data_IF_137748433413
#
_entry.id   IF_137748433413
#
_cell.length_a   1.000
_cell.length_b   1.000
_cell.length_c   1.000
_cell.angle_alpha   90.00
_cell.angle_beta   90.00
_cell.angle_gamma   90.00
#
_symmetry.space_group_name_H-M   'P 1'
#
loop_
_entity.id
_entity.type
_entity.pdbx_description
1 polymer ?
#
# COMPACT_ATOMS: atom_id res chain seq x y z
N UNK A 1 -5.83 12.26 -1.18
CA UNK A 1 -4.22 11.78 -1.60
C UNK A 1 -4.23 11.49 -3.16
N UNK A 2 -5.27 10.36 -3.73
CA UNK A 2 -4.46 10.19 -4.85
C UNK A 2 -5.32 11.11 -5.99
N UNK A 3 -6.03 12.27 -5.78
CA UNK A 3 -6.29 13.52 -6.57
C UNK A 3 -4.87 14.00 -6.66
N UNK A 4 -4.66 14.36 -5.28
CA UNK A 4 -3.34 15.43 -5.38
C UNK A 4 -1.78 14.93 -5.61
N UNK A 5 -1.54 13.52 -5.67
CA UNK A 5 -0.01 13.57 -6.54
C UNK A 5 -0.58 12.10 -6.83
N UNK A 6 -1.50 11.08 -6.53
CA UNK A 6 -1.25 9.90 -7.39
C UNK A 6 -1.36 9.61 -9.15
N UNK A 7 -2.00 10.45 -9.96
CA UNK A 7 -1.88 10.79 -11.67
C UNK A 7 -0.52 11.12 -11.58
N UNK A 8 0.17 12.51 -10.45
CA UNK A 8 1.45 12.78 -11.02
C UNK A 8 2.77 11.34 -11.33
N UNK A 9 2.44 10.51 -10.20
CA UNK A 9 3.09 9.45 -9.69
C UNK A 9 2.95 8.41 -10.71
N UNK A 10 1.77 8.07 -11.41
CA UNK A 10 1.37 7.12 -12.48
C UNK A 10 1.88 7.60 -13.59
N UNK A 11 2.11 9.00 -14.20
CA UNK A 11 2.38 9.42 -15.26
C UNK A 11 4.26 9.25 -15.09
N UNK A 12 5.09 9.70 -14.30
CA UNK A 12 5.85 9.26 -13.62
C UNK A 12 6.44 8.14 -13.89
N UNK A 13 6.04 6.87 -13.53
CA UNK A 13 6.41 5.77 -13.68
C UNK A 13 6.03 5.41 -15.40
N UNK A 14 4.95 5.61 -16.04
CA UNK A 14 4.96 5.75 -17.41
C UNK A 14 5.87 6.16 -18.37
N UNK A 15 6.55 7.22 -17.32
CA UNK A 15 7.62 8.11 -18.31
C UNK A 15 8.55 7.37 -18.11
N UNK A 16 8.80 6.56 -17.00
CA UNK A 16 10.04 5.79 -16.94
C UNK A 16 10.05 4.42 -17.68
N UNK A 17 9.05 4.03 -18.52
CA UNK A 17 9.16 3.07 -18.75
C UNK A 17 8.13 1.67 -18.13
N UNK A 18 7.30 1.87 -16.99
CA UNK A 18 6.78 0.95 -16.40
C UNK A 18 5.43 0.89 -16.45
N UNK A 19 5.08 0.17 -16.45
CA UNK A 19 3.03 -0.10 -16.35
C UNK A 19 2.69 0.31 -14.87
N UNK A 20 1.93 1.37 -14.93
CA UNK A 20 1.19 1.75 -13.86
C UNK A 20 0.11 1.49 -13.44
N UNK A 21 -0.58 0.53 -12.04
CA UNK A 21 -1.86 0.54 -12.09
C UNK A 21 -2.57 1.00 -10.84
N UNK A 22 -3.81 1.95 -11.11
CA UNK A 22 -4.17 2.67 -9.76
C UNK A 22 -4.99 1.55 -9.12
N UNK A 23 -4.94 1.46 -7.63
CA UNK A 23 -6.20 1.14 -7.25
C UNK A 23 -6.06 1.85 -5.52
N UNK A 24 -7.79 2.60 -5.73
CA UNK A 24 -8.23 3.53 -4.58
C UNK A 24 -8.86 2.65 -3.72
N UNK A 25 -8.75 3.26 -2.23
CA UNK A 25 -9.51 2.76 -1.22
C UNK A 25 -10.47 3.91 -0.52
N UNK A 26 -11.72 3.49 -0.07
CA UNK A 26 -11.96 4.71 0.69
C UNK A 26 -11.65 5.29 1.74
N UNK A 27 -11.30 6.60 2.18
CA UNK A 27 -10.65 6.77 3.27
C UNK A 27 -10.84 6.49 4.66
N UNK A 28 -10.11 6.06 5.71
CA UNK A 28 -10.77 5.49 6.99
C UNK A 28 -10.57 4.39 7.37
N UNK A 29 -10.18 3.98 8.59
CA UNK A 29 -9.57 2.61 9.44
C UNK A 29 -10.41 1.28 8.91
N UNK A 30 -12.20 1.64 8.30
CA UNK A 30 -12.94 0.70 7.93
C UNK A 30 -12.43 0.03 7.15
N UNK A 31 -11.80 0.77 5.51
CA UNK A 31 -11.25 -0.19 4.48
C UNK A 31 -9.64 -0.82 5.04
N UNK A 32 -9.20 -0.97 5.77
CA UNK A 32 -8.42 -1.90 6.59
C UNK A 32 -9.29 -3.26 7.12
N UNK A 33 -9.74 -3.93 6.06
CA UNK A 33 -10.37 -5.17 6.18
C UNK A 33 -9.54 -6.27 5.19
N UNK A 34 -10.82 -7.69 5.27
CA UNK A 34 -10.38 -8.50 4.45
C UNK A 34 -10.95 -8.50 2.84
N UNK A 35 -12.01 -7.20 3.06
CA UNK A 35 -13.20 -7.26 1.88
C UNK A 35 -11.59 -6.44 0.32
N UNK A 36 -11.37 -5.59 1.48
CA UNK A 36 -10.38 -4.34 0.59
C UNK A 36 -9.33 -5.67 0.14
N UNK A 37 -8.31 -5.94 0.60
CA UNK A 37 -7.41 -7.15 0.98
C UNK A 37 -7.74 -7.92 -0.37
N UNK A 38 -8.86 -8.31 -0.52
CA UNK A 38 -9.32 -9.62 -1.92
C UNK A 38 -9.68 -8.71 -2.84
N UNK A 39 -10.53 -7.78 -2.87
CA UNK A 39 -10.87 -6.63 -3.88
C UNK A 39 -9.38 -6.40 -4.33
N UNK A 40 -8.14 -6.31 -3.85
CA UNK A 40 -6.92 -5.40 -4.43
C UNK A 40 -6.29 -6.82 -4.50
N UNK A 41 -5.93 -8.18 -4.44
CA UNK A 41 -5.88 -9.31 -5.11
C UNK A 41 -6.32 -9.38 -6.52
N UNK A 42 -7.51 -9.70 -6.48
CA UNK A 42 -8.41 -9.54 -8.20
C UNK A 42 -8.42 -8.62 -8.70
N UNK A 43 -7.98 -7.42 -8.48
CA UNK A 43 -7.48 -6.26 -9.20
C UNK A 43 -6.39 -6.32 -9.67
N UNK A 44 -5.20 -7.21 -9.09
CA UNK A 44 -4.06 -7.20 -9.17
C UNK A 44 -3.80 -8.57 -10.40
N UNK A 45 -4.37 -9.73 -10.10
CA UNK A 45 -5.13 -10.85 -11.33
C UNK A 45 -5.51 -10.48 -12.36
N UNK A 46 -6.40 -9.89 -12.25
CA UNK A 46 -7.35 -9.17 -13.22
C UNK A 46 -5.92 -8.51 -14.44
N UNK A 47 -5.46 -7.78 -13.73
CA UNK A 47 -4.34 -7.10 -14.48
C UNK A 47 -2.94 -8.07 -14.85
N UNK A 48 -3.26 -9.51 -15.15
CA UNK A 48 -2.30 -10.04 -14.82
C UNK A 48 -0.62 -9.71 -14.26
N UNK A 49 -0.34 -9.23 -13.40
CA UNK A 49 0.53 -8.71 -12.22
C UNK A 49 1.17 -10.46 -11.97
N UNK A 50 2.60 -10.68 -12.14
CA UNK A 50 3.23 -11.29 -11.66
C UNK A 50 4.26 -11.13 -10.64
N UNK A 51 5.41 -12.15 -9.99
CA UNK A 51 5.77 -11.68 -8.77
C UNK A 51 6.74 -10.77 -8.93
N UNK A 52 7.39 -10.26 -10.00
CA UNK A 52 7.75 -8.94 -10.20
C UNK A 52 7.41 -7.66 -10.01
N UNK A 53 6.38 -7.64 -9.90
CA UNK A 53 5.32 -6.17 -9.63
C UNK A 53 5.45 -5.82 -8.36
N UNK A 54 5.73 -4.73 -8.15
CA UNK A 54 5.99 -4.07 -7.40
C UNK A 54 4.78 -3.27 -6.34
N UNK A 55 4.39 -2.87 -5.37
CA UNK A 55 3.24 -2.56 -4.58
C UNK A 55 4.04 -1.32 -4.45
N UNK A 56 2.88 0.45 -4.45
CA UNK A 56 3.48 1.29 -4.08
C UNK A 56 2.31 2.04 -2.97
N UNK A 57 2.64 1.76 -1.51
CA UNK A 57 1.57 2.26 -0.64
C UNK A 57 1.52 3.53 -0.81
N UNK A 58 0.72 4.35 -1.42
CA UNK A 58 0.83 5.91 -1.51
C UNK A 58 -0.58 6.43 -0.52
N UNK A 59 -0.22 7.09 0.61
CA UNK A 59 -1.37 7.29 1.70
C UNK A 59 -0.56 7.27 3.31
N UNK A 60 -1.47 7.26 3.88
CA UNK A 60 -1.44 7.10 5.57
C UNK A 60 -1.25 5.68 5.79
N UNK A 61 -1.13 5.24 7.47
CA UNK A 61 -0.90 3.99 8.27
C UNK A 61 -2.18 3.12 8.18
N UNK A 62 -3.32 3.13 7.77
CA UNK A 62 -4.57 2.01 6.77
C UNK A 62 -4.04 1.23 5.58
N UNK A 63 -3.32 2.44 4.85
CA UNK A 63 -2.81 2.39 3.27
C UNK A 63 -1.49 1.72 3.72
N UNK A 64 -0.95 2.12 4.36
CA UNK A 64 0.55 1.58 4.10
C UNK A 64 0.58 0.03 4.83
N UNK A 65 -0.45 -0.52 5.56
CA UNK A 65 -0.86 -1.95 6.53
C UNK A 65 -1.29 -2.51 5.31
N UNK A 66 -2.49 -2.07 4.84
CA UNK A 66 -3.10 -2.81 3.46
C UNK A 66 -2.17 -3.38 2.57
N UNK A 67 -1.52 -2.21 1.97
CA UNK A 67 -0.98 -2.66 0.80
C UNK A 67 0.50 -3.53 0.95
N UNK A 68 0.95 -3.39 2.61
CA UNK A 68 1.89 -3.94 2.81
C UNK A 68 1.59 -5.58 3.07
N UNK A 69 0.18 -5.57 3.61
CA UNK A 69 -0.19 -7.47 3.49
C UNK A 69 -0.32 -7.90 2.89
N UNK A 70 -1.48 -7.14 1.62
CA UNK A 70 -1.16 -7.54 0.20
C UNK A 70 0.07 -8.03 -0.30
N UNK A 71 1.18 -6.71 -0.34
CA UNK A 71 2.67 -7.60 -1.02
C UNK A 71 3.07 -8.69 -0.34
N UNK A 72 2.67 -8.79 1.23
CA UNK A 72 3.40 -9.99 1.49
C UNK A 72 2.77 -11.90 1.18
N UNK A 73 1.34 -11.26 1.06
CA UNK A 73 0.51 -12.40 1.20
C UNK A 73 0.47 -12.92 -0.49
N UNK A 74 0.96 -11.91 -1.81
CA UNK A 74 0.25 -11.69 -3.02
C UNK A 74 1.65 -12.90 -4.23
N UNK A 75 1.13 -13.29 -4.42
CA UNK A 75 2.22 -14.77 -4.82
C UNK A 75 3.56 -14.82 -3.89
N UNK A 76 2.97 -15.12 -2.70
CA UNK A 76 3.73 -15.02 -1.62
C UNK A 76 5.04 -14.81 -1.27
N UNK A 77 4.98 -13.06 -1.94
CA UNK A 77 5.46 -12.23 -1.38
C UNK A 77 6.04 -11.20 -2.53
N UNK A 78 5.85 -10.08 -2.43
CA UNK A 78 6.24 -9.24 -4.31
C UNK A 78 6.76 -7.98 -3.15
N UNK A 79 7.93 -7.33 -3.87
CA UNK A 79 8.47 -6.20 -3.23
C UNK A 79 7.23 -4.92 -3.05
N UNK A 80 7.51 -4.24 -2.14
CA UNK A 80 6.60 -2.81 -2.00
C UNK A 80 7.51 -2.18 -1.54
N UNK A 81 6.74 -0.86 -1.51
CA UNK A 81 7.11 0.52 -1.58
C UNK A 81 6.49 1.54 -1.08
N UNK A 82 7.07 2.12 1.03
CA UNK A 82 5.92 3.20 0.90
C UNK A 82 6.01 4.54 0.72
N UNK A 83 4.77 5.30 0.50
CA UNK A 83 5.29 6.49 0.84
C UNK A 83 4.36 6.71 1.49
N UNK A 84 4.70 7.10 3.00
CA UNK A 84 3.37 7.95 3.93
C UNK A 84 3.41 9.20 3.91
N UNK A 85 1.81 9.29 3.84
CA UNK A 85 1.41 10.44 3.81
C UNK A 85 0.96 11.71 4.86
N UNK A 86 0.97 11.00 6.16
CA UNK A 86 0.54 11.15 7.19
C UNK A 86 1.92 11.59 8.73
N UNK A 87 2.37 12.27 9.28
CA UNK A 87 2.89 12.09 10.06
C UNK A 87 3.19 10.81 11.10
N UNK A 88 1.85 10.39 11.32
CA UNK A 88 2.14 9.59 12.05
C UNK A 88 2.54 7.77 11.18
N UNK A 89 2.52 7.57 10.11
CA UNK A 89 2.52 7.24 9.39
C UNK A 89 3.87 7.37 9.04
N UNK A 90 4.78 7.87 9.22
CA UNK A 90 6.27 8.71 8.79
C UNK A 90 6.90 7.78 9.71
N UNK A 91 6.33 8.60 11.05
CA UNK A 91 7.38 7.73 12.09
C UNK A 91 6.60 6.49 12.78
N UNK A 92 5.75 5.71 12.59
CA UNK A 92 5.44 4.63 13.33
C UNK A 92 4.98 3.61 12.37
N UNK A 93 4.12 3.79 11.03
CA UNK A 93 4.30 2.51 10.18
C UNK A 93 4.55 2.11 9.27
N UNK A 94 5.32 3.25 8.88
CA UNK A 94 6.77 3.04 7.61
C UNK A 94 7.59 2.07 8.48
N UNK A 95 7.97 2.11 9.46
CA UNK A 95 8.98 1.57 10.05
C UNK A 95 8.73 0.26 10.80
N UNK A 96 9.32 -1.04 10.66
CA UNK A 96 9.15 -1.91 11.50
C UNK A 96 8.70 -3.40 10.80
N UNK A 97 8.14 -3.01 9.85
CA UNK A 97 7.27 -3.70 8.58
C UNK A 97 6.46 -4.64 9.04
N UNK A 98 5.67 -4.46 9.95
CA UNK A 98 4.55 -4.66 10.24
C UNK A 98 3.65 -4.42 9.50
N UNK A 99 2.84 -5.26 8.92
CA UNK A 99 1.64 -4.87 8.48
C UNK A 99 0.50 -6.11 8.49
N UNK A 100 -0.72 -5.19 8.71
CA UNK A 100 -2.12 -6.25 9.16
C UNK A 100 -3.40 -5.48 8.44
N UNK A 101 -4.56 -6.07 8.91
CA UNK A 101 -5.92 -5.95 8.48
C UNK A 101 -6.75 -5.82 9.91
N UNK A 102 -7.88 -5.54 9.99
CA UNK A 102 -8.88 -5.18 10.91
C UNK A 102 -10.11 -6.61 10.70
N UNK A 103 -9.86 -7.54 12.14
CA UNK A 103 -11.44 -8.45 11.91
C UNK A 103 -12.23 -8.32 13.02
N UNK A 104 -13.34 -8.37 12.85
CA UNK A 104 -14.57 -8.35 13.46
C UNK A 104 -13.79 -8.54 15.38
N UNK A 105 -12.66 -9.61 15.82
CA UNK A 105 -12.18 -9.78 16.92
C UNK A 105 -11.26 -8.58 17.19
N UNK A 106 -10.75 -7.78 16.71
CA UNK A 106 -9.89 -6.73 16.70
C UNK A 106 -9.38 -6.14 15.97
N UNK A 107 -8.71 -5.27 15.92
CA UNK A 107 -7.14 -4.70 14.97
C UNK A 107 -5.63 -5.08 14.90
N UNK A 108 -5.59 -5.61 14.35
CA UNK A 108 -3.86 -5.83 13.27
C UNK A 108 -4.15 -7.26 14.17
N UNK A 109 -5.09 -7.94 14.35
CA UNK A 109 -4.63 -9.56 14.49
C UNK A 109 -4.25 -10.47 13.51
N UNK A 110 -4.48 -10.01 12.21
CA UNK A 110 -4.36 -10.67 11.11
C UNK A 110 -3.44 -9.62 9.74
N UNK A 111 -1.85 -10.74 9.76
CA UNK A 111 -0.84 -9.91 9.17
C UNK A 111 0.44 -10.65 9.33
N UNK A 112 1.18 -9.98 8.45
CA UNK A 112 2.51 -10.12 8.41
C UNK A 112 3.78 -9.54 8.49
N UNK A 113 4.94 -9.99 9.01
CA UNK A 113 6.00 -8.55 9.03
C UNK A 113 7.07 -8.97 7.36
N UNK A 114 6.38 -7.93 6.72
CA UNK A 114 6.93 -7.67 5.11
C UNK A 114 7.70 -6.22 5.11
N UNK A 115 8.58 -6.43 5.32
CA UNK A 115 9.96 -4.90 4.96
C UNK A 115 9.64 -4.21 3.87
N UNK A 116 9.22 -2.63 3.87
CA UNK A 116 9.24 -2.28 2.49
C UNK A 116 11.18 -1.50 2.02
N UNK A 117 11.11 -2.16 0.59
CA UNK A 117 12.26 -2.06 -0.07
C UNK A 117 12.48 -0.69 -0.19
N UNK A 118 12.06 0.37 -0.08
CA UNK A 118 12.29 2.02 0.02
C UNK A 118 10.73 2.41 1.25
N UNK A 119 11.12 3.25 1.72
CA UNK A 119 10.56 4.41 2.49
C UNK A 119 10.59 6.24 1.55
N UNK A 120 9.66 6.39 1.73
CA UNK A 120 9.84 7.87 0.67
C UNK A 120 8.70 8.97 1.53
N UNK A 121 9.46 9.69 2.64
CA UNK A 121 9.07 10.51 3.18
C UNK A 121 9.46 11.89 2.62
N UNK A 122 7.95 12.65 2.35
CA UNK A 122 8.31 13.47 1.68
C UNK A 122 7.60 14.98 2.67
N UNK A 123 8.23 15.62 3.43
CA UNK A 123 7.59 16.47 4.04
C UNK A 123 6.53 17.31 3.94
N UNK A 124 5.92 17.78 2.13
CA UNK A 124 5.54 18.50 1.51
C UNK A 124 4.26 17.75 1.46
N UNK A 125 4.13 16.71 1.74
CA UNK A 125 3.27 15.42 1.80
C UNK A 125 1.90 16.37 3.08
N UNK A 126 2.73 16.92 4.03
CA UNK A 126 1.80 17.18 5.18
C UNK A 126 1.39 18.37 5.04
N UNK A 127 1.98 19.38 3.78
CA UNK A 127 0.95 20.55 3.51
C UNK A 127 -0.40 20.51 2.61
#
# INVERSE_FOLDING_TARGET
VFALYGARLVAAFAAAGHTALAYQIEPGEPSKDRLNKERIEDFMLAHKCQRDTCLVALGGGVVGDLTGFVAATFMRGVPVVQIPTSMMSMLDSSVGGKTAINVPAGKNLVGAFHQPRRVFADLELLN
#
